data_IF_768250443101
#
_entry.id   IF_768250443101
#
_cell.length_a   1.000
_cell.length_b   1.000
_cell.length_c   1.000
_cell.angle_alpha   90.00
_cell.angle_beta   90.00
_cell.angle_gamma   90.00
#
_symmetry.space_group_name_H-M   'P 1'
#
loop_
_entity.id
_entity.type
_entity.pdbx_description
1 polymer ?
#
# COMPACT_ATOMS: atom_id res chain seq x y z
N UNK A 1 -7.31 -2.98 28.60
CA UNK A 1 -7.75 -2.97 28.58
C UNK A 1 -8.42 -1.99 28.54
N UNK A 2 -8.87 -1.69 28.84
CA UNK A 2 -8.99 -1.48 28.61
C UNK A 2 -9.99 -1.16 28.55
N UNK A 3 -10.75 -1.25 28.32
CA UNK A 3 -12.22 -0.85 28.24
C UNK A 3 -12.99 -0.73 28.63
N UNK A 4 -13.26 -0.45 29.24
CA UNK A 4 -13.64 -0.55 29.63
C UNK A 4 -14.67 -0.86 29.81
N UNK A 5 -15.41 -1.26 29.96
CA UNK A 5 -15.84 -1.37 29.32
C UNK A 5 -17.01 -1.47 28.85
N UNK A 6 -17.71 -1.88 28.67
CA UNK A 6 -18.24 -2.04 28.53
C UNK A 6 -19.01 -1.95 27.74
N UNK A 7 -19.55 -1.46 27.62
CA UNK A 7 -20.29 -1.81 26.79
C UNK A 7 -20.03 -1.55 25.32
N UNK A 8 -21.14 -1.97 25.24
CA UNK A 8 -21.24 -2.46 23.89
C UNK A 8 -21.86 -1.78 23.65
N UNK A 9 -21.56 -0.02 22.99
CA UNK A 9 -22.58 0.41 22.21
C UNK A 9 -21.96 0.22 20.69
N UNK A 10 -22.82 0.51 19.63
CA UNK A 10 -22.61 0.17 18.52
C UNK A 10 -22.08 1.77 18.24
N UNK A 11 -20.91 1.24 17.07
CA UNK A 11 -20.16 2.54 17.03
C UNK A 11 -21.22 3.10 15.89
N UNK A 12 -21.20 4.39 16.01
CA UNK A 12 -22.14 4.95 14.83
C UNK A 12 -21.05 6.65 14.64
N UNK A 13 -20.09 6.74 14.89
CA UNK A 13 -19.01 7.26 14.34
C UNK A 13 -18.61 8.68 15.66
N UNK A 14 -19.60 8.90 16.77
CA UNK A 14 -19.33 9.69 17.49
C UNK A 14 -18.81 9.29 18.64
N UNK A 15 -18.05 10.37 19.05
CA UNK A 15 -17.24 10.41 20.10
C UNK A 15 -18.05 10.55 21.69
N UNK A 16 -17.88 9.05 21.77
CA UNK A 16 -18.32 8.67 23.24
C UNK A 16 -17.54 9.08 24.93
N UNK A 17 -17.23 10.14 25.27
CA UNK A 17 -16.61 9.94 26.46
C UNK A 17 -16.50 8.88 27.60
N UNK A 18 -17.58 8.05 27.62
CA UNK A 18 -17.76 7.02 28.91
C UNK A 18 -16.91 5.71 28.27
N UNK A 19 -16.78 5.48 26.76
CA UNK A 19 -15.91 4.67 26.33
C UNK A 19 -15.23 5.01 25.11
N UNK A 20 -14.01 5.82 26.02
CA UNK A 20 -13.05 6.57 23.92
C UNK A 20 -12.63 5.06 23.56
N UNK A 21 -12.16 4.41 24.29
CA UNK A 21 -11.53 3.57 23.14
C UNK A 21 -12.57 3.44 22.20
N UNK A 22 -14.09 2.61 22.63
CA UNK A 22 -14.80 2.55 21.51
C UNK A 22 -14.98 3.43 20.36
N UNK A 23 -14.99 4.58 20.50
CA UNK A 23 -15.38 5.41 19.53
C UNK A 23 -14.12 5.37 18.60
N UNK A 24 -13.09 4.67 18.65
CA UNK A 24 -12.05 5.09 17.49
C UNK A 24 -11.86 3.33 17.04
N UNK A 25 -11.91 2.61 17.86
CA UNK A 25 -12.28 1.42 17.35
C UNK A 25 -13.15 0.42 16.85
N UNK A 26 -12.86 -0.05 15.78
CA UNK A 26 -13.59 -0.59 14.83
C UNK A 26 -13.90 -1.76 14.03
N UNK A 27 -14.49 -2.23 13.74
CA UNK A 27 -14.07 -4.08 12.92
C UNK A 27 -13.62 -3.39 11.28
N UNK A 28 -12.38 -3.72 11.12
CA UNK A 28 -11.93 -3.06 9.87
C UNK A 28 -12.31 -3.92 9.01
N UNK A 29 -13.01 -3.41 7.73
CA UNK A 29 -13.00 -4.36 6.21
C UNK A 29 -12.69 -3.64 4.96
N UNK A 30 -11.78 -4.55 4.57
CA UNK A 30 -11.26 -3.51 3.81
C UNK A 30 -12.16 -3.24 2.13
N UNK A 31 -11.95 -1.81 1.87
CA UNK A 31 -12.72 -1.94 0.54
C UNK A 31 -11.81 -0.84 -0.29
N UNK A 32 -12.70 -0.03 -1.25
CA UNK A 32 -11.54 0.11 -2.37
C UNK A 32 -10.56 1.41 -1.77
N UNK A 33 -10.68 1.82 -0.84
CA UNK A 33 -9.84 3.26 -0.56
C UNK A 33 -9.07 2.91 0.60
N UNK A 34 -9.39 1.74 1.53
CA UNK A 34 -8.75 1.38 2.56
C UNK A 34 -8.14 -0.18 2.37
N UNK A 35 -6.83 -0.82 2.34
CA UNK A 35 -6.65 -2.23 1.71
C UNK A 35 -5.66 -2.58 3.09
N UNK A 36 -5.53 -3.51 3.42
CA UNK A 36 -4.31 -3.92 4.41
C UNK A 36 -3.11 -4.17 3.32
N UNK A 37 -1.98 -3.39 4.15
CA UNK A 37 -0.47 -3.55 2.93
C UNK A 37 0.22 -4.87 2.77
N UNK A 38 -0.34 -5.73 3.72
CA UNK A 38 -0.51 -6.88 3.15
C UNK A 38 -0.99 -7.61 1.98
N UNK A 39 -2.25 -7.55 1.77
CA UNK A 39 -2.89 -7.66 0.78
C UNK A 39 -2.29 -7.20 -0.82
N UNK A 40 -1.35 -5.72 -0.34
CA UNK A 40 -0.73 -5.10 -1.72
C UNK A 40 -0.05 -5.67 -1.98
N UNK A 41 0.92 -6.83 -1.14
CA UNK A 41 2.59 -7.58 -1.59
C UNK A 41 1.55 -8.65 -2.45
N UNK A 42 2.48 -8.97 -3.53
CA UNK A 42 2.00 -9.89 -4.56
C UNK A 42 1.45 -9.45 -5.83
N UNK A 43 0.68 -7.99 -5.88
CA UNK A 43 0.33 -7.12 -6.42
C UNK A 43 0.97 -6.62 -7.84
N UNK A 44 0.45 -6.85 -8.77
CA UNK A 44 0.88 -7.00 -10.30
C UNK A 44 1.36 -5.58 -10.38
N UNK A 45 2.31 -5.25 -10.83
CA UNK A 45 2.71 -3.58 -11.19
C UNK A 45 2.53 -3.49 -12.52
N UNK A 46 1.96 -2.26 -13.05
CA UNK A 46 1.95 -1.83 -14.53
C UNK A 46 2.02 -0.68 -14.68
N UNK A 47 3.00 -0.04 -15.69
CA UNK A 47 3.43 1.36 -15.96
C UNK A 47 2.07 2.01 -16.57
N UNK A 48 2.03 3.33 -16.63
CA UNK A 48 1.36 4.23 -17.12
C UNK A 48 1.07 4.06 -18.38
N UNK A 49 1.53 3.38 -19.20
CA UNK A 49 1.19 2.82 -20.29
C UNK A 49 0.48 1.11 -20.34
N UNK A 50 0.44 0.80 -19.31
CA UNK A 50 -0.80 -0.60 -19.26
C UNK A 50 0.40 -1.74 -19.15
N UNK A 51 1.94 -1.30 -19.39
CA UNK A 51 2.67 -2.69 -19.47
C UNK A 51 2.86 -3.35 -18.13
N UNK A 52 3.63 -4.98 -18.02
CA UNK A 52 3.86 -5.06 -16.89
C UNK A 52 5.44 -4.68 -16.41
N UNK A 53 5.73 -4.44 -14.92
CA UNK A 53 6.70 -3.86 -14.37
C UNK A 53 7.33 -5.08 -13.32
N UNK A 54 6.66 -5.15 -12.50
CA UNK A 54 7.26 -6.37 -11.75
C UNK A 54 5.93 -6.57 -10.58
N UNK A 55 6.26 -7.09 -9.15
CA UNK A 55 5.38 -7.22 -7.90
C UNK A 55 5.92 -6.39 -7.09
N UNK A 56 4.35 -6.17 -6.14
CA UNK A 56 5.10 -5.29 -4.79
C UNK A 56 5.73 -6.55 -3.89
N UNK A 57 6.65 -5.99 -2.97
CA UNK A 57 7.28 -7.19 -2.06
C UNK A 57 7.58 -6.71 -0.92
N UNK A 58 6.99 -5.21 -1.13
CA UNK A 58 6.75 -4.65 0.14
C UNK A 58 6.58 -3.42 0.35
N UNK A 59 5.79 -2.69 1.36
CA UNK A 59 5.38 -1.47 1.72
C UNK A 59 6.10 -1.09 2.93
N UNK A 60 6.42 0.13 2.39
CA UNK A 60 7.37 0.62 3.53
C UNK A 60 6.21 2.01 4.35
N UNK A 61 6.12 2.08 5.00
CA UNK A 61 5.58 3.17 6.10
C UNK A 61 6.68 3.91 6.37
N UNK A 62 6.29 5.36 6.66
CA UNK A 62 6.91 6.18 7.42
C UNK A 62 6.41 6.52 9.00
N UNK A 63 7.17 6.08 10.06
CA UNK A 63 6.24 5.72 11.11
C UNK A 63 6.13 6.81 11.54
N UNK A 64 6.75 8.09 11.30
CA UNK A 64 6.76 9.28 11.98
C UNK A 64 5.85 9.95 11.61
N UNK A 65 5.13 10.17 10.90
CA UNK A 65 3.66 10.40 10.46
C UNK A 65 2.83 9.75 10.05
N UNK A 66 2.85 8.65 9.87
CA UNK A 66 2.09 7.35 9.94
C UNK A 66 1.38 7.16 8.60
N UNK A 67 1.83 7.78 7.65
CA UNK A 67 2.20 7.02 6.39
C UNK A 67 2.64 6.42 5.41
N UNK A 68 2.09 5.29 4.33
CA UNK A 68 2.89 5.12 3.42
C UNK A 68 3.81 5.71 2.81
N UNK A 69 5.18 5.39 3.06
CA UNK A 69 6.09 6.14 2.30
C UNK A 69 6.37 5.72 0.37
N UNK A 70 7.02 4.56 0.80
CA UNK A 70 7.16 3.72 -0.90
C UNK A 70 6.20 2.26 -1.03
N UNK A 71 6.83 2.07 -2.30
CA UNK A 71 6.02 0.57 -2.34
C UNK A 71 7.85 -0.04 -3.07
N UNK A 72 7.80 -1.45 -2.73
CA UNK A 72 9.05 -1.88 -3.28
C UNK A 72 8.98 -2.92 -4.17
N UNK A 73 9.21 -3.25 -5.42
CA UNK A 73 8.25 -3.47 -6.40
C UNK A 73 10.04 -4.47 -6.90
N UNK A 74 9.78 -5.73 -7.13
CA UNK A 74 10.70 -6.98 -7.49
C UNK A 74 10.51 -7.00 -9.22
N UNK A 75 11.52 -6.19 -9.82
CA UNK A 75 11.73 -6.27 -11.43
C UNK A 75 12.90 -7.20 -11.76
N UNK A 76 12.88 -7.52 -13.13
CA UNK A 76 13.27 -7.84 -13.56
C UNK A 76 13.85 -9.64 -13.58
N UNK A 77 14.73 -9.99 -13.81
CA UNK A 77 14.79 -11.74 -13.67
C UNK A 77 14.46 -12.50 -14.74
N UNK A 78 14.47 -11.93 -16.05
CA UNK A 78 13.96 -12.19 -17.19
C UNK A 78 15.26 -12.70 -17.90
N UNK A 79 14.99 -13.76 -18.33
CA UNK A 79 16.28 -14.90 -18.52
C UNK A 79 16.91 -15.04 -18.13
N UNK A 80 16.73 -15.20 -16.53
CA UNK A 80 18.06 -15.49 -15.66
C UNK A 80 18.59 -14.17 -15.21
N UNK A 81 18.21 -13.46 -15.39
CA UNK A 81 18.94 -12.08 -15.56
C UNK A 81 18.68 -11.64 -13.81
N UNK A 82 19.35 -11.04 -13.21
CA UNK A 82 19.33 -11.06 -11.70
C UNK A 82 17.96 -9.79 -11.19
N UNK A 83 17.29 -9.94 -10.30
CA UNK A 83 16.05 -9.36 -10.30
C UNK A 83 16.43 -7.96 -9.47
N UNK A 84 16.02 -7.15 -9.20
CA UNK A 84 16.04 -5.42 -8.81
C UNK A 84 14.81 -5.44 -8.20
N UNK A 85 15.25 -4.22 -7.21
CA UNK A 85 14.26 -3.95 -6.38
C UNK A 85 14.25 -2.54 -6.40
N UNK A 86 13.34 -2.06 -6.53
CA UNK A 86 12.88 -0.54 -6.93
C UNK A 86 11.94 -0.25 -5.67
N UNK A 87 12.34 1.45 -5.15
CA UNK A 87 11.70 1.39 -4.23
C UNK A 87 10.91 2.66 -4.85
N UNK A 88 9.30 2.92 -5.22
CA UNK A 88 8.72 3.65 -5.81
C UNK A 88 7.74 4.08 -5.22
N UNK A 89 7.74 5.83 -4.78
CA UNK A 89 7.17 6.60 -3.95
C UNK A 89 5.31 6.03 -4.01
N UNK A 90 5.07 5.89 -2.91
CA UNK A 90 3.56 5.47 -2.91
C UNK A 90 2.78 6.71 -3.80
N UNK A 91 2.85 8.00 -3.85
CA UNK A 91 2.53 8.76 -4.47
C UNK A 91 1.98 8.64 -5.94
N UNK A 92 3.10 7.62 -6.57
CA UNK A 92 2.78 7.42 -8.07
C UNK A 92 2.29 5.94 -7.91
N UNK A 93 1.56 5.34 -6.79
CA UNK A 93 0.97 3.69 -6.96
C UNK A 93 -0.98 3.64 -7.05
N UNK A 94 -1.38 2.96 -7.90
CA UNK A 94 -2.56 3.33 -7.44
C UNK A 94 -2.87 1.95 -7.68
N UNK A 95 -3.52 1.16 -6.50
CA UNK A 95 -4.37 0.24 -6.37
C UNK A 95 -5.07 0.25 -7.05
N UNK A 96 -5.39 -1.14 -7.75
CA UNK A 96 -7.31 -1.91 -7.82
C UNK A 96 -7.19 -2.74 -6.98
N UNK A 97 -8.02 -2.75 -6.26
CA UNK A 97 -8.50 -4.03 -5.38
C UNK A 97 -9.05 -4.82 -5.70
N UNK A 98 -10.04 -4.72 -6.71
CA UNK A 98 -10.82 -5.58 -7.45
C UNK A 98 -9.83 -6.77 -7.98
N UNK A 99 -8.58 -6.52 -8.85
CA UNK A 99 -8.06 -7.17 -9.08
C UNK A 99 -6.21 -7.23 -8.99
N UNK A 100 -6.01 -7.34 -7.96
CA UNK A 100 -4.99 -7.47 -7.24
C UNK A 100 -4.11 -7.15 -8.11
N UNK A 101 -4.10 -5.77 -8.33
CA UNK A 101 -2.78 -5.02 -9.26
C UNK A 101 -2.85 -3.44 -8.84
N UNK A 102 -1.54 -3.02 -9.54
CA UNK A 102 -1.33 -1.57 -8.84
C UNK A 102 -1.03 -1.14 -10.38
N UNK A 103 -1.16 0.22 -10.74
CA UNK A 103 -0.90 1.32 -11.94
C UNK A 103 0.47 2.04 -11.46
N UNK A 104 1.17 2.16 -12.39
CA UNK A 104 1.91 3.64 -11.57
C UNK A 104 1.94 4.33 -12.64
N UNK A 105 1.96 6.16 -12.74
CA UNK A 105 1.78 7.15 -13.08
C UNK A 105 3.02 7.46 -14.14
N UNK A 106 3.88 6.32 -13.60
CA UNK A 106 4.84 6.94 -15.02
C UNK A 106 5.14 5.96 -15.61
N UNK A 107 5.89 5.58 -16.85
CA UNK A 107 6.24 4.64 -17.84
C UNK A 107 7.40 4.00 -17.60
N UNK A 108 7.81 3.11 -17.94
CA UNK A 108 9.06 2.03 -17.49
C UNK A 108 10.12 2.95 -17.63
N UNK A 109 10.23 3.63 -18.86
CA UNK A 109 11.25 4.58 -19.39
C UNK A 109 11.50 5.28 -18.14
N UNK A 110 10.30 5.98 -17.89
CA UNK A 110 10.52 7.56 -16.67
C UNK A 110 11.50 6.62 -15.45
N UNK A 111 10.62 5.19 -15.11
CA UNK A 111 11.20 4.49 -13.86
C UNK A 111 12.38 4.12 -14.21
N UNK A 112 13.51 3.68 -14.86
CA UNK A 112 14.16 3.08 -14.97
C UNK A 112 15.51 4.07 -15.21
N UNK A 113 15.18 4.28 -15.81
CA UNK A 113 16.00 6.03 -16.17
C UNK A 113 16.36 6.79 -14.75
N UNK A 114 15.22 7.32 -13.83
CA UNK A 114 15.27 7.39 -12.72
C UNK A 114 16.27 6.22 -11.87
N UNK A 115 16.21 5.17 -12.19
CA UNK A 115 16.66 4.11 -11.45
C UNK A 115 18.15 4.50 -11.55
N UNK A 116 18.45 4.34 -12.90
CA UNK A 116 19.94 4.20 -13.44
C UNK A 116 20.72 5.37 -13.06
N UNK A 117 20.40 6.45 -12.93
CA UNK A 117 21.24 7.78 -12.60
C UNK A 117 21.44 7.76 -11.19
N UNK A 118 20.51 6.82 -10.31
CA UNK A 118 20.62 7.08 -8.86
C UNK A 118 21.45 5.91 -8.25
N UNK A 119 22.10 5.21 -9.41
CA UNK A 119 22.64 3.82 -9.28
C UNK A 119 24.22 4.72 -9.11
#
# INVERSE_FOLDING_TARGET
>A
MINRSSSHRSYDGSFDQSAPFRSFVRDVRPNSAILGARDLTGDFVYDAEGEYVGQIVQIMVDTRIGYVAWAVLAVGGFLGIGRRRLAVPWSMVTPDARYKRCSLTVDQEQLFGVSRFSA
#
